data_IF_503005827016
#
_entry.id   IF_503005827016
#
_cell.length_a   1.000
_cell.length_b   1.000
_cell.length_c   1.000
_cell.angle_alpha   90.00
_cell.angle_beta   90.00
_cell.angle_gamma   90.00
#
_symmetry.space_group_name_H-M   'P 1'
#
loop_
_entity.id
_entity.type
_entity.pdbx_description
1 polymer ?
#
# COMPACT_ATOMS: atom_id res chain seq x y z
N UNK A 1 -11.71 -14.87 -3.54
CA UNK A 1 -10.58 -15.49 -2.38
C UNK A 1 -11.38 -16.03 -2.30
N UNK A 2 -10.85 -17.90 -1.91
CA UNK A 2 -10.95 -18.77 -0.51
C UNK A 2 -10.14 -18.77 0.52
N UNK A 3 -10.13 -17.73 1.70
CA UNK A 3 -9.47 -17.78 2.50
C UNK A 3 -9.17 -19.11 3.42
N UNK A 4 -10.10 -19.99 3.78
CA UNK A 4 -9.52 -20.99 4.54
C UNK A 4 -8.35 -21.73 3.59
N UNK A 5 -8.22 -21.84 1.92
CA UNK A 5 -7.48 -23.06 1.26
C UNK A 5 -5.90 -22.11 1.67
N UNK A 6 -5.95 -20.61 1.56
CA UNK A 6 -5.14 -19.85 2.17
C UNK A 6 -4.36 -19.74 3.07
N UNK A 7 -5.14 -20.23 4.31
CA UNK A 7 -4.93 -20.64 5.55
C UNK A 7 -3.92 -21.97 5.87
N UNK A 8 -4.44 -22.83 4.95
CA UNK A 8 -4.34 -24.21 5.40
C UNK A 8 -2.81 -24.49 4.36
N UNK A 9 -2.71 -23.74 3.54
CA UNK A 9 -1.65 -23.19 2.54
C UNK A 9 -0.06 -22.76 3.75
N UNK A 10 -0.52 -21.99 3.98
CA UNK A 10 0.12 -20.95 5.31
C UNK A 10 0.46 -21.34 6.09
N UNK A 11 -0.53 -22.40 6.86
CA UNK A 11 -0.11 -23.55 7.99
C UNK A 11 1.24 -24.41 7.57
N UNK A 12 0.81 -24.78 6.07
CA UNK A 12 1.86 -25.87 5.66
C UNK A 12 2.99 -25.32 5.38
N UNK A 13 3.34 -24.28 4.85
CA UNK A 13 4.42 -23.65 4.22
C UNK A 13 5.35 -23.30 5.08
N UNK A 14 4.65 -22.32 5.64
CA UNK A 14 4.98 -22.21 6.71
C UNK A 14 5.97 -20.57 6.58
N UNK A 15 5.02 -19.68 5.92
CA UNK A 15 5.84 -18.80 4.73
C UNK A 15 6.52 -17.48 6.48
N UNK A 16 7.73 -16.48 5.91
CA UNK A 16 7.92 -15.62 6.66
C UNK A 16 7.63 -14.33 6.05
N UNK A 17 6.64 -14.52 5.22
CA UNK A 17 6.03 -13.05 4.48
C UNK A 17 5.11 -13.90 3.56
N UNK A 18 3.59 -13.14 3.67
CA UNK A 18 2.51 -12.68 3.39
C UNK A 18 2.26 -12.18 2.35
N UNK A 19 2.11 -12.18 1.11
CA UNK A 19 1.77 -10.95 0.45
C UNK A 19 0.57 -11.38 -0.43
N UNK A 20 -0.04 -9.90 -0.72
CA UNK A 20 -1.73 -9.89 -0.79
C UNK A 20 -2.02 -8.28 -1.93
N UNK A 21 -2.49 -8.79 -2.78
CA UNK A 21 -2.71 -7.64 -3.99
C UNK A 21 -2.93 -8.37 -5.29
N UNK A 22 -3.34 -7.59 -6.03
CA UNK A 22 -3.78 -7.95 -7.43
C UNK A 22 -3.90 -6.50 -8.32
N UNK A 23 -3.97 -7.28 -9.81
CA UNK A 23 -4.00 -6.08 -10.48
C UNK A 23 -5.57 -5.64 -11.06
N UNK A 24 -6.30 -7.53 -11.64
CA UNK A 24 -7.73 -7.37 -12.34
C UNK A 24 -8.33 -7.82 -11.10
N UNK A 25 -8.43 -7.94 -10.09
CA UNK A 25 -9.69 -8.92 -9.83
C UNK A 25 -10.73 -7.69 -9.15
N UNK A 26 -11.92 -8.21 -9.42
CA UNK A 26 -12.87 -6.94 -9.16
C UNK A 26 -13.97 -7.29 -7.75
N UNK A 27 -13.18 -7.92 -6.88
CA UNK A 27 -13.78 -8.18 -5.65
C UNK A 27 -12.99 -7.82 -4.25
N UNK A 28 -13.78 -7.68 -3.35
CA UNK A 28 -12.97 -6.67 -2.33
C UNK A 28 -12.32 -7.67 -1.53
N UNK A 29 -10.98 -7.30 -0.96
CA UNK A 29 -9.93 -8.06 -0.10
C UNK A 29 -10.35 -7.78 1.28
N UNK A 30 -10.68 -8.89 1.89
CA UNK A 30 -10.61 -8.75 2.92
C UNK A 30 -9.35 -8.64 4.07
N UNK A 31 -8.50 -7.70 4.04
CA UNK A 31 -7.49 -7.61 5.00
C UNK A 31 -7.32 -8.19 6.03
N UNK A 32 -8.58 -8.09 6.85
CA UNK A 32 -8.45 -8.83 8.65
C UNK A 32 -7.85 -10.11 8.31
N UNK A 33 -8.63 -10.83 7.16
CA UNK A 33 -8.61 -12.39 7.14
C UNK A 33 -7.25 -12.47 6.77
N UNK A 34 -6.29 -12.25 5.71
CA UNK A 34 -5.08 -11.97 5.61
C UNK A 34 -3.99 -11.77 7.10
N UNK A 35 -4.51 -10.75 7.54
CA UNK A 35 -3.66 -10.65 8.57
C UNK A 35 -3.80 -11.84 9.60
N UNK A 36 -5.06 -12.61 10.15
CA UNK A 36 -5.35 -13.60 10.80
C UNK A 36 -4.64 -14.34 10.54
N UNK A 37 -4.77 -14.89 8.99
CA UNK A 37 -3.80 -15.89 8.97
C UNK A 37 -2.41 -15.71 8.82
N UNK A 38 -1.77 -14.65 8.40
CA UNK A 38 -0.30 -14.10 9.04
C UNK A 38 -0.08 -14.29 10.70
N UNK A 39 -0.98 -13.87 11.21
CA UNK A 39 -0.70 -14.12 13.02
C UNK A 39 -0.72 -15.35 13.11
N UNK A 40 -1.44 -16.69 12.80
CA UNK A 40 -1.44 -17.85 12.76
C UNK A 40 -0.24 -18.53 13.00
N UNK A 41 0.52 -18.14 11.59
CA UNK A 41 1.66 -18.95 11.31
C UNK A 41 3.36 -17.84 11.74
N UNK A 42 3.25 -16.52 12.01
CA UNK A 42 4.21 -16.09 12.70
C UNK A 42 4.50 -14.91 11.35
N UNK A 43 3.61 -14.91 10.36
CA UNK A 43 4.42 -14.31 9.33
C UNK A 43 4.06 -12.81 9.02
N UNK A 44 5.17 -11.78 8.51
CA UNK A 44 4.87 -10.50 7.82
C UNK A 44 3.75 -10.54 6.73
N UNK A 45 2.73 -9.31 7.30
CA UNK A 45 1.59 -9.50 5.95
C UNK A 45 2.21 -8.02 4.98
N UNK A 46 2.08 -8.32 3.81
CA UNK A 46 2.40 -7.36 3.21
C UNK A 46 1.45 -6.83 1.76
N UNK A 47 0.54 -5.82 1.95
CA UNK A 47 -0.37 -5.46 1.04
C UNK A 47 -0.33 -4.68 -0.23
N UNK A 48 0.07 -5.32 -1.16
CA UNK A 48 0.05 -4.27 -2.41
C UNK A 48 -0.81 -3.85 -3.12
N UNK A 49 -1.21 -2.83 -2.66
CA UNK A 49 -2.04 -1.82 -2.77
C UNK A 49 -2.19 -1.29 -4.48
N UNK A 50 -0.95 -1.32 -4.93
CA UNK A 50 -0.58 -0.78 -6.17
C UNK A 50 -2.05 -0.07 -7.59
N UNK A 51 -2.52 -1.18 -7.51
CA UNK A 51 -4.05 -0.66 -8.55
C UNK A 51 -5.28 -0.55 -7.84
N UNK A 52 -5.48 -0.09 -6.31
CA UNK A 52 -6.37 0.10 -6.02
C UNK A 52 -6.45 1.44 -4.93
N UNK A 53 -5.02 2.04 -4.75
CA UNK A 53 -4.42 2.80 -3.93
C UNK A 53 -5.15 4.26 -4.15
N UNK A 54 -5.42 4.89 -5.30
CA UNK A 54 -6.25 5.77 -5.30
C UNK A 54 -7.78 5.67 -5.28
N UNK A 55 -8.62 4.16 -5.02
CA UNK A 55 -9.56 4.19 -4.54
C UNK A 55 -9.70 4.07 -2.77
N UNK A 56 -8.38 3.75 -2.31
CA UNK A 56 -8.28 3.62 -0.73
C UNK A 56 -8.23 5.34 -0.33
N UNK A 57 -7.35 5.85 -1.26
CA UNK A 57 -7.29 7.61 -0.45
C UNK A 57 -8.68 8.18 -0.75
N UNK A 58 -9.78 7.67 -2.08
CA UNK A 58 -11.00 8.03 -1.93
C UNK A 58 -11.76 7.49 -0.99
N UNK A 59 -11.32 7.28 -0.60
CA UNK A 59 -12.29 6.24 0.72
C UNK A 59 -13.82 4.59 0.10
N UNK A 60 -13.06 4.77 -1.31
CA UNK A 60 -14.07 3.86 -1.81
C UNK A 60 -13.56 2.14 -1.56
N UNK A 61 -12.46 2.00 -1.49
CA UNK A 61 -11.90 0.46 -1.48
C UNK A 61 -11.43 0.43 0.30
N UNK A 62 -11.29 -1.06 1.05
CA UNK A 62 -10.70 -0.83 2.41
C UNK A 62 -9.37 -0.66 2.52
N UNK A 63 -9.28 0.00 3.25
CA UNK A 63 -7.57 0.64 3.54
C UNK A 63 -7.08 -0.53 4.18
N UNK A 64 -6.02 -1.29 3.96
CA UNK A 64 -5.23 -2.26 4.74
C UNK A 64 -4.07 -1.62 5.91
N UNK A 65 -3.80 -0.19 6.08
CA UNK A 65 -3.22 0.87 7.30
C UNK A 65 -3.08 -0.16 8.27
N UNK A 66 -4.47 -0.31 9.14
CA UNK A 66 -4.06 -0.93 10.62
C UNK A 66 -3.77 -2.76 10.80
N UNK A 67 -3.85 -3.45 9.38
CA UNK A 67 -3.57 -5.06 9.29
C UNK A 67 -2.25 -5.56 9.04
N UNK A 68 -2.00 -4.73 7.68
CA UNK A 68 -0.40 -4.47 7.26
C UNK A 68 0.76 -4.45 7.98
N UNK A 69 1.26 -5.35 8.25
CA UNK A 69 3.11 -4.65 8.58
C UNK A 69 3.60 -3.93 7.59
N UNK A 70 3.59 -4.08 5.72
CA UNK A 70 3.92 -3.57 5.16
C UNK A 70 2.83 -3.14 4.04
N UNK A 71 2.61 -1.82 3.58
CA UNK A 71 1.76 -1.86 2.33
C UNK A 71 3.01 -0.85 0.99
N UNK A 72 3.09 -1.17 -0.29
CA UNK A 72 3.80 -1.25 -1.33
C UNK A 72 2.76 -0.91 -2.67
N UNK A 73 3.01 0.32 -2.89
CA UNK A 73 1.92 0.85 -4.19
C UNK A 73 3.05 1.56 -4.74
N UNK A 74 2.67 1.49 -6.07
CA UNK A 74 2.92 2.64 -7.39
C UNK A 74 2.85 3.96 -6.98
N UNK A 75 3.04 4.66 -7.76
CA UNK A 75 2.64 6.23 -7.69
C UNK A 75 2.29 7.05 -9.03
N UNK A 76 2.66 5.79 -10.23
CA UNK A 76 1.69 6.29 -11.29
C UNK A 76 0.81 5.20 -12.06
N UNK A 77 0.05 4.80 -11.57
CA UNK A 77 -1.23 4.06 -11.57
C UNK A 77 -2.65 5.37 -11.31
N UNK A 78 -3.34 4.54 -10.18
CA UNK A 78 -4.60 5.43 -9.83
C UNK A 78 -4.38 6.70 -9.26
N UNK A 79 -3.22 6.81 -8.13
CA UNK A 79 -2.64 7.89 -8.05
C UNK A 79 -2.18 9.01 -8.66
N UNK A 80 -2.45 9.08 -9.81
CA UNK A 80 -1.79 9.66 -10.84
C UNK A 80 -0.27 10.35 -10.63
N UNK A 81 0.17 10.27 -10.15
CA UNK A 81 2.00 10.53 -9.93
C UNK A 81 2.99 10.32 -10.76
N UNK A 82 4.46 10.46 -10.71
CA UNK A 82 4.91 10.19 -11.73
C UNK A 82 5.58 8.83 -11.60
N UNK A 83 6.24 8.22 -12.20
CA UNK A 83 6.75 6.94 -12.30
C UNK A 83 7.57 6.31 -10.92
N UNK A 84 7.29 5.41 -10.58
CA UNK A 84 7.97 5.12 -8.94
C UNK A 84 7.05 4.36 -7.83
N UNK A 85 7.82 3.87 -7.03
CA UNK A 85 7.05 3.22 -5.68
C UNK A 85 7.06 4.07 -4.38
N UNK A 86 6.24 3.55 -3.74
CA UNK A 86 5.98 4.29 -2.07
C UNK A 86 5.82 3.12 -1.59
N UNK A 87 6.64 2.99 -0.12
CA UNK A 87 6.18 1.74 0.95
C UNK A 87 5.82 2.45 1.84
N UNK A 88 4.83 1.88 2.96
CA UNK A 88 4.55 2.64 4.24
C UNK A 88 4.55 1.47 4.69
N UNK A 89 4.75 1.97 6.44
CA UNK A 89 5.31 1.10 7.35
C UNK A 89 4.23 1.63 8.47
N UNK A 90 3.29 1.08 9.22
CA UNK A 90 2.68 1.74 10.47
C UNK A 90 3.08 1.19 11.90
N UNK A 91 2.71 -0.19 11.98
CA UNK A 91 2.88 -1.03 12.88
C UNK A 91 4.24 -1.14 13.53
N UNK A 92 4.86 -1.30 13.04
CA UNK A 92 6.34 -1.33 13.58
C UNK A 92 7.99 -0.69 13.27
N UNK A 93 8.01 0.34 14.56
CA UNK A 93 9.11 1.06 13.80
C UNK A 93 10.73 0.39 13.66
N UNK A 94 10.23 -0.61 14.28
CA UNK A 94 12.31 -1.55 13.64
C UNK A 94 12.04 -1.88 12.57
N UNK A 95 10.95 -2.50 12.20
CA UNK A 95 10.64 -3.03 11.02
C UNK A 95 11.07 -1.82 9.92
N UNK A 96 9.93 -0.93 10.04
CA UNK A 96 10.37 0.53 9.40
C UNK A 96 11.82 1.24 9.17
N UNK A 97 12.55 1.30 10.03
CA UNK A 97 13.91 1.42 9.93
C UNK A 97 14.87 0.45 9.41
N UNK A 98 14.47 -0.93 9.19
CA UNK A 98 15.02 -1.87 8.79
C UNK A 98 14.64 -2.00 7.18
N UNK A 99 13.07 -1.91 6.90
CA UNK A 99 13.15 -1.16 5.17
C UNK A 99 13.58 -0.39 4.85
N UNK A 100 13.41 1.41 5.68
CA UNK A 100 14.53 1.88 4.82
C UNK A 100 16.02 2.04 4.85
N UNK A 101 16.71 1.51 5.69
CA UNK A 101 17.72 1.28 5.29
C UNK A 101 18.50 -0.35 4.05
N UNK A 102 17.34 -1.03 3.95
CA UNK A 102 17.02 -2.06 2.74
C UNK A 102 17.29 -1.50 1.84
N UNK A 103 16.17 -0.15 1.38
CA UNK A 103 16.31 0.77 0.10
C UNK A 103 17.24 1.31 0.40
N UNK A 104 17.42 2.30 1.23
CA UNK A 104 18.63 3.05 0.89
C UNK A 104 19.65 2.58 2.17
N UNK A 105 21.24 2.84 1.77
CA UNK A 105 21.84 2.26 0.38
C UNK A 105 21.75 0.73 0.29
N UNK A 106 20.43 -0.11 0.66
CA UNK A 106 20.99 -1.57 0.70
C UNK A 106 20.70 -2.19 -1.12
N UNK A 107 19.73 -1.55 -1.84
CA UNK A 107 18.96 -1.54 -3.37
C UNK A 107 19.07 -0.43 -4.00
N UNK A 108 18.41 0.67 -4.03
CA UNK A 108 18.65 2.08 -3.82
C UNK A 108 20.09 2.93 -4.37
N UNK A 109 20.32 3.86 -5.00
CA UNK A 109 21.32 5.23 -4.69
C UNK A 109 20.66 5.90 -4.48
N UNK A 110 21.15 7.47 -4.72
CA UNK A 110 20.75 8.36 -5.19
C UNK A 110 19.36 8.95 -5.65
N UNK A 111 17.95 9.76 -5.29
CA UNK A 111 16.80 9.70 -5.64
C UNK A 111 16.55 10.31 -6.72
N UNK A 112 16.35 10.58 -7.92
CA UNK A 112 16.05 11.56 -8.90
C UNK A 112 15.00 12.38 -8.34
N UNK A 113 15.45 13.62 -7.74
CA UNK A 113 14.90 14.60 -6.45
C UNK A 113 13.58 15.45 -7.44
N UNK A 114 13.32 15.44 -8.89
CA UNK A 114 12.40 16.08 -9.35
C UNK A 114 10.99 15.16 -9.82
N UNK A 115 11.33 13.48 -9.33
CA UNK A 115 10.24 12.48 -9.16
C UNK A 115 9.74 12.77 -7.57
N UNK A 116 10.87 12.88 -6.46
CA UNK A 116 10.42 12.96 -5.33
C UNK A 116 9.26 13.75 -5.43
N UNK A 117 9.91 15.39 -5.79
CA UNK A 117 8.84 16.67 -5.82
C UNK A 117 7.62 16.34 -6.82
N UNK A 118 7.52 15.93 -7.89
CA UNK A 118 6.43 15.14 -8.39
C UNK A 118 5.69 14.24 -7.61
N UNK A 119 6.01 13.52 -6.87
CA UNK A 119 5.18 12.72 -6.00
C UNK A 119 4.69 13.62 -4.86
N UNK A 120 5.26 14.52 -4.39
CA UNK A 120 4.89 14.87 -3.50
C UNK A 120 3.39 16.21 -3.78
N UNK A 121 3.76 16.65 -4.94
CA UNK A 121 2.97 17.49 -5.63
C UNK A 121 1.18 16.51 -5.97
N UNK A 122 1.62 15.32 -6.76
CA UNK A 122 0.29 14.47 -6.80
C UNK A 122 -0.11 14.07 -5.84
N UNK A 123 0.71 13.71 -4.50
CA UNK A 123 -0.39 13.07 -3.36
C UNK A 123 -0.94 14.37 -2.82
N UNK A 124 -0.77 15.88 -2.95
CA UNK A 124 -1.19 17.04 -2.26
C UNK A 124 -2.54 17.13 -3.10
N UNK A 125 -2.69 16.81 -4.30
CA UNK A 125 -3.32 16.98 -5.35
C UNK A 125 -4.34 16.40 -5.50
N UNK A 126 -4.09 15.25 -5.22
CA UNK A 126 -4.88 13.90 -5.42
C UNK A 126 -5.58 13.46 -3.83
N UNK A 127 -5.23 14.01 -2.76
CA UNK A 127 -5.74 13.50 -1.23
C UNK A 127 -7.03 14.75 -0.87
N UNK A 128 -8.09 14.06 -0.53
CA UNK A 128 -8.78 15.31 0.07
C UNK A 128 -8.34 15.96 1.32
N UNK A 129 -7.81 17.34 1.25
CA UNK A 129 -7.57 17.93 2.29
C UNK A 129 -8.43 17.79 3.70
N UNK A 130 -7.63 16.72 4.66
CA UNK A 130 -8.61 16.96 5.64
C UNK A 130 -8.43 17.98 6.73
N UNK A 131 -7.97 19.20 6.46
CA UNK A 131 -8.49 20.59 6.57
C UNK A 131 -8.86 20.96 5.52
N UNK A 132 -10.38 21.02 5.96
CA UNK A 132 -11.18 21.59 5.86
C UNK A 132 -11.69 22.85 4.78
N UNK A 133 -10.62 23.04 3.72
CA UNK A 133 -10.94 24.41 2.94
C UNK A 133 -10.62 24.55 1.55
N UNK A 134 -10.69 23.07 0.90
CA UNK A 134 -10.97 22.74 -0.05
C UNK A 134 -12.06 22.48 -0.67
N UNK A 135 -13.07 22.86 -1.10
CA UNK A 135 -14.65 22.96 -1.67
C UNK A 135 -14.15 21.90 -2.56
N UNK A 136 -15.03 21.00 -3.04
CA UNK A 136 -15.42 19.59 -3.34
C UNK A 136 -15.08 20.07 -4.83
N UNK A 137 -15.64 21.12 -5.47
CA UNK A 137 -15.83 21.82 -6.48
C UNK A 137 -14.09 22.25 -7.18
N UNK A 138 -13.25 22.30 -6.90
CA UNK A 138 -12.10 22.51 -7.25
C UNK A 138 -11.18 21.17 -7.66
N UNK A 139 -11.94 20.11 -7.89
CA UNK A 139 -11.13 18.79 -8.87
C UNK A 139 -12.26 19.13 -9.83
N UNK A 140 -10.95 19.15 -10.64
CA UNK A 140 -11.89 19.06 -12.43
C UNK A 140 -12.15 17.70 -12.48
N UNK A 141 -13.53 17.92 -12.99
CA UNK A 141 -14.12 16.46 -13.54
C UNK A 141 -12.75 15.38 -14.37
N UNK A 142 -12.92 14.18 -14.03
CA UNK A 142 -12.22 13.45 -15.20
C UNK A 142 -12.54 13.18 -16.47
N UNK A 143 -11.57 13.86 -17.50
CA UNK A 143 -11.80 13.88 -18.71
C UNK A 143 -11.33 12.50 -19.06
#
# INVERSE_FOLDING_TARGET
IDYNQVADIAKKSKPKLIIAGFSAYSGILDWKKFREIADQVGAYFLADIAHVSGLIAGGIYPNPIEEADVLTSTTHKSLRGPRGGIMLAKRNPDLFKSLNFGLFPGVQGGPMMHIVAAKAVAQNLGLPNTNSDLHTNDVPPLQ
#
